data_IF_018436979863
#
_entry.id   IF_018436979863
#
_cell.length_a   1.000
_cell.length_b   1.000
_cell.length_c   1.000
_cell.angle_alpha   90.00
_cell.angle_beta   90.00
_cell.angle_gamma   90.00
#
_symmetry.space_group_name_H-M   'P 1'
#
loop_
_entity.id
_entity.type
_entity.pdbx_description
1 polymer ?
#
# COMPACT_ATOMS: atom_id res chain seq x y z
N UNK A 1 -11.16 15.02 -4.34
CA UNK A 1 -10.01 14.45 -4.94
C UNK A 1 -10.53 12.78 -5.34
N UNK A 2 -10.52 12.28 -6.14
CA UNK A 2 -10.94 10.85 -6.47
C UNK A 2 -9.74 9.55 -6.99
N UNK A 3 -10.10 8.91 -6.02
CA UNK A 3 -8.52 7.87 -6.23
C UNK A 3 -9.23 6.29 -6.60
N UNK A 4 -8.42 5.73 -7.04
CA UNK A 4 -8.37 4.36 -7.59
C UNK A 4 -7.28 3.68 -7.01
N UNK A 5 -8.02 2.09 -6.00
CA UNK A 5 -6.47 1.75 -5.93
C UNK A 5 -6.92 0.23 -6.86
N UNK A 6 -6.15 -0.66 -7.35
CA UNK A 6 -6.31 -2.12 -7.64
C UNK A 6 -5.36 -2.82 -7.29
N UNK A 7 -5.51 -3.81 -6.71
CA UNK A 7 -4.09 -5.07 -6.72
C UNK A 7 -5.04 -6.45 -7.38
N UNK A 8 -4.09 -6.84 -7.89
CA UNK A 8 -3.75 -8.03 -8.71
C UNK A 8 -2.83 -9.39 -8.73
N UNK A 9 -2.74 -10.56 -8.95
CA UNK A 9 -1.67 -11.09 -8.87
C UNK A 9 -0.97 -10.49 -10.18
N UNK A 10 0.52 -10.93 -9.56
CA UNK A 10 1.51 -10.08 -10.97
C UNK A 10 1.60 -11.40 -12.28
N UNK A 11 1.53 -11.28 -12.80
CA UNK A 11 1.66 -12.09 -14.27
C UNK A 11 3.08 -12.24 -14.51
N UNK A 12 3.82 -11.27 -13.71
CA UNK A 12 5.54 -12.17 -14.60
C UNK A 12 5.75 -12.50 -13.02
N UNK A 13 5.45 -12.52 -12.21
CA UNK A 13 5.68 -12.90 -10.57
C UNK A 13 5.17 -13.51 -10.08
N UNK A 14 5.18 -15.09 -9.85
CA UNK A 14 4.46 -15.94 -9.35
C UNK A 14 4.55 -15.34 -7.59
N UNK A 15 3.04 -15.49 -6.99
CA UNK A 15 3.37 -15.24 -5.55
C UNK A 15 3.58 -13.53 -5.27
N UNK A 16 3.63 -12.79 -6.38
CA UNK A 16 3.53 -11.13 -6.12
C UNK A 16 2.81 -10.51 -6.40
N UNK A 17 2.26 -9.50 -5.79
CA UNK A 17 0.53 -8.47 -6.09
C UNK A 17 1.83 -7.46 -7.43
N UNK A 18 0.28 -6.85 -7.97
CA UNK A 18 0.40 -5.93 -8.97
C UNK A 18 -0.24 -4.80 -8.14
N UNK A 19 0.65 -3.82 -7.69
CA UNK A 19 -0.45 -2.60 -7.00
C UNK A 19 -0.52 -1.41 -8.27
N UNK A 20 -1.36 -0.73 -8.20
CA UNK A 20 -1.68 0.25 -9.31
C UNK A 20 -2.74 1.25 -8.36
N UNK A 21 -2.84 2.66 -8.18
CA UNK A 21 -2.84 3.38 -7.66
C UNK A 21 -3.20 4.40 -9.02
N UNK A 22 -4.46 5.41 -8.97
CA UNK A 22 -4.65 6.47 -10.19
C UNK A 22 -5.58 7.84 -8.91
N UNK A 23 -5.34 8.42 -8.80
CA UNK A 23 -5.64 9.79 -8.41
C UNK A 23 -6.23 11.16 -9.05
N UNK A 24 -7.44 11.32 -9.60
CA UNK A 24 -7.55 12.69 -10.15
C UNK A 24 -7.80 13.85 -9.06
N UNK A 25 -7.17 14.99 -9.07
CA UNK A 25 -7.19 16.44 -8.87
C UNK A 25 -7.85 17.69 -9.66
N UNK A 26 -9.23 17.71 -8.91
CA UNK A 26 -9.83 18.61 -9.81
C UNK A 26 -10.02 20.15 -9.33
N UNK A 27 -9.71 21.44 -9.45
CA UNK A 27 -9.90 22.50 -8.36
C UNK A 27 -10.70 23.72 -9.72
N UNK A 28 -12.22 23.32 -8.98
CA UNK A 28 -12.83 24.28 -9.57
C UNK A 28 -12.90 25.57 -9.11
N UNK A 29 -11.60 26.17 -9.69
CA UNK A 29 -11.40 27.70 -9.17
C UNK A 29 -12.13 28.82 -10.30
N UNK A 30 -13.33 29.02 -10.19
CA UNK A 30 -13.50 30.40 -11.01
C UNK A 30 -12.56 31.84 -11.22
N UNK A 31 -11.96 31.93 -12.05
CA UNK A 31 -11.19 33.51 -12.16
C UNK A 31 -9.87 33.05 -11.71
N UNK A 32 -9.11 32.23 -10.60
CA UNK A 32 -8.05 32.24 -10.49
C UNK A 32 -7.01 30.84 -11.27
N UNK A 33 -6.43 31.31 -12.54
CA UNK A 33 -5.64 30.40 -13.21
C UNK A 33 -4.52 30.01 -12.61
N UNK A 34 -3.67 31.36 -11.96
CA UNK A 34 -2.35 30.82 -11.42
C UNK A 34 -2.46 30.29 -10.27
N UNK A 35 -3.52 30.74 -8.79
CA UNK A 35 -3.47 29.62 -8.23
C UNK A 35 -3.56 27.82 -8.38
N UNK A 36 -4.48 27.87 -9.72
CA UNK A 36 -4.72 26.20 -9.42
C UNK A 36 -3.75 25.86 -9.88
N UNK A 37 -2.49 26.18 -10.85
CA UNK A 37 -1.49 25.14 -11.02
C UNK A 37 -0.59 25.27 -9.91
N UNK A 38 -0.72 26.19 -9.03
CA UNK A 38 0.41 26.18 -7.78
C UNK A 38 -0.22 24.60 -7.09
N UNK A 39 -1.21 24.89 -6.84
CA UNK A 39 -2.20 23.67 -5.84
C UNK A 39 -1.86 22.57 -6.65
N UNK A 40 -1.93 22.31 -8.09
CA UNK A 40 -2.07 21.68 -8.81
C UNK A 40 -0.59 20.36 -8.48
N UNK A 41 0.93 21.59 -8.36
CA UNK A 41 1.57 21.07 -8.08
C UNK A 41 1.69 20.31 -7.04
N UNK A 42 1.48 20.99 -5.81
CA UNK A 42 1.46 21.08 -4.62
C UNK A 42 0.61 19.64 -4.51
N UNK A 43 -0.39 19.69 -4.72
CA UNK A 43 -1.01 18.17 -4.95
C UNK A 43 -0.52 17.16 -5.53
N UNK A 44 0.12 17.40 -6.62
CA UNK A 44 0.90 16.30 -7.20
C UNK A 44 2.26 15.44 -6.34
N UNK A 45 2.92 16.11 -5.83
CA UNK A 45 4.11 16.32 -5.04
C UNK A 45 3.41 15.69 -3.71
N UNK A 46 2.48 15.63 -2.92
CA UNK A 46 1.66 14.93 -1.58
C UNK A 46 1.17 13.59 -2.15
N UNK A 47 0.56 13.49 -3.77
CA UNK A 47 0.35 12.20 -4.16
C UNK A 47 1.59 11.36 -4.05
N UNK A 48 2.56 11.79 -4.63
CA UNK A 48 3.88 10.85 -4.98
C UNK A 48 4.55 10.48 -3.34
N UNK A 49 4.47 11.43 -2.64
CA UNK A 49 5.10 11.42 -1.36
C UNK A 49 4.17 10.27 -0.64
N UNK A 50 2.52 10.44 -0.44
CA UNK A 50 1.68 9.57 0.11
C UNK A 50 1.81 8.05 -0.93
N UNK A 51 2.45 7.92 -2.11
CA UNK A 51 2.41 6.82 -2.58
C UNK A 51 3.71 6.34 -2.53
N UNK A 52 4.99 6.57 -1.76
CA UNK A 52 6.02 6.18 -1.64
C UNK A 52 6.26 5.69 -0.17
N UNK A 53 5.25 6.67 0.56
CA UNK A 53 5.33 5.70 2.07
C UNK A 53 3.90 5.20 2.16
N UNK A 54 3.29 4.61 1.75
CA UNK A 54 2.14 3.64 1.75
C UNK A 54 2.46 2.55 0.98
N UNK A 55 3.60 2.32 0.01
CA UNK A 55 4.31 0.94 -0.22
C UNK A 55 4.85 0.77 1.15
N UNK A 56 6.20 1.76 1.80
CA UNK A 56 6.83 1.21 2.69
C UNK A 56 6.25 1.15 3.90
N UNK A 57 5.23 1.62 4.28
CA UNK A 57 4.13 0.56 5.31
C UNK A 57 3.30 -0.86 5.16
N UNK A 58 3.11 -0.60 3.81
CA UNK A 58 2.79 -1.88 3.22
C UNK A 58 3.71 -2.65 3.49
N UNK A 59 4.59 -2.31 2.86
CA UNK A 59 5.76 -3.79 3.05
C UNK A 59 5.89 -3.86 4.26
N UNK A 60 6.47 -3.12 5.18
CA UNK A 60 6.58 -3.64 6.31
C UNK A 60 5.65 -3.97 7.38
N UNK A 61 3.82 -4.18 7.10
CA UNK A 61 2.81 -4.65 7.80
C UNK A 61 3.21 -6.16 7.08
N UNK A 62 3.50 -6.09 5.62
CA UNK A 62 3.60 -7.78 4.68
C UNK A 62 4.88 -8.38 5.59
N UNK A 63 5.82 -7.61 5.82
CA UNK A 63 7.07 -8.67 7.00
C UNK A 63 6.62 -8.68 8.20
N UNK A 64 6.16 -8.08 8.91
CA UNK A 64 5.90 -8.38 10.08
C UNK A 64 4.73 -9.43 10.23
N UNK A 65 3.40 -9.94 9.17
CA UNK A 65 2.66 -10.53 9.58
C UNK A 65 3.18 -11.95 8.98
N UNK A 66 4.23 -11.92 8.52
CA UNK A 66 5.08 -13.19 7.57
C UNK A 66 5.80 -13.62 8.87
N UNK A 67 6.05 -12.64 9.68
CA UNK A 67 7.22 -13.49 10.73
C UNK A 67 5.94 -13.76 12.13
N UNK A 68 5.15 -13.14 12.09
CA UNK A 68 3.87 -13.14 13.37
C UNK A 68 3.44 -14.66 12.74
N UNK A 69 2.82 -14.77 11.67
CA UNK A 69 2.38 -16.51 11.55
C UNK A 69 3.63 -17.74 11.38
N UNK A 70 4.67 -17.39 11.01
CA UNK A 70 5.85 -18.11 11.01
C UNK A 70 5.81 -18.71 12.48
N UNK A 71 6.23 -18.14 14.04
CA UNK A 71 6.19 -17.86 15.06
C UNK A 71 4.59 -18.65 15.45
N UNK A 72 3.69 -18.69 15.46
CA UNK A 72 2.16 -18.72 15.13
C UNK A 72 2.12 -20.53 14.66
N UNK A 73 3.09 -20.59 14.10
CA UNK A 73 3.16 -22.27 12.86
C UNK A 73 3.90 -22.80 14.20
N UNK A 74 5.26 -22.66 14.15
CA UNK A 74 6.04 -22.99 15.34
C UNK A 74 5.86 -23.32 16.68
N UNK A 75 4.71 -22.14 16.85
CA UNK A 75 4.23 -22.57 18.85
C UNK A 75 2.97 -23.70 18.25
N UNK A 76 2.16 -23.97 17.66
CA UNK A 76 1.34 -24.52 16.83
C UNK A 76 2.18 -25.81 17.28
N UNK A 77 3.35 -26.18 16.20
CA UNK A 77 3.76 -27.58 16.19
C UNK A 77 3.91 -27.96 17.49
N UNK A 78 5.24 -27.40 18.07
CA UNK A 78 5.53 -27.53 19.48
C UNK A 78 4.63 -27.80 20.50
N UNK A 79 3.30 -27.37 20.62
CA UNK A 79 2.14 -27.71 21.45
C UNK A 79 1.73 -29.38 20.97
N UNK A 80 1.27 -29.58 19.58
CA UNK A 80 0.92 -30.54 19.27
C UNK A 80 1.90 -31.98 19.45
N UNK A 81 3.21 -31.34 19.62
CA UNK A 81 4.13 -32.42 19.57
C UNK A 81 4.75 -32.55 21.07
N UNK A 82 4.40 -31.78 21.70
CA UNK A 82 4.26 -31.66 23.12
C UNK A 82 3.58 -32.54 23.81
N UNK A 83 1.71 -32.71 23.45
CA UNK A 83 0.53 -33.35 23.61
C UNK A 83 0.81 -35.06 23.21
N UNK A 84 1.47 -35.25 22.19
CA UNK A 84 1.72 -36.60 22.08
C UNK A 84 2.93 -37.17 22.47
N UNK A 85 3.58 -36.63 23.74
CA UNK A 85 4.68 -37.12 24.72
C UNK A 85 3.96 -37.50 26.03
#
# INVERSE_FOLDING_TARGET
>A
VQEKVQYTPSADAAGHTTFKQSAKIIALCGGWQKIKNSIEEISLERFRQNAAKGREGFERVLEISRQVFAQQREEARQQREGVAA
#
